data_IF_499796859234
#
_entry.id   IF_499796859234
#
_cell.length_a   1.000
_cell.length_b   1.000
_cell.length_c   1.000
_cell.angle_alpha   90.00
_cell.angle_beta   90.00
_cell.angle_gamma   90.00
#
_symmetry.space_group_name_H-M   'P 1'
#
loop_
_entity.id
_entity.type
_entity.pdbx_description
1 polymer ?
#
# COMPACT_ATOMS: atom_id res chain seq x y z
N UNK A 1 -16.83 -17.27 33.96
CA UNK A 1 -17.28 -15.57 33.84
C UNK A 1 -17.14 -15.65 31.99
N UNK A 2 -18.29 -15.94 31.06
CA UNK A 2 -18.63 -15.42 30.08
C UNK A 2 -17.99 -14.02 29.21
N UNK A 3 -16.77 -13.74 29.61
CA UNK A 3 -16.19 -12.27 29.38
C UNK A 3 -15.68 -12.27 27.67
N UNK A 4 -17.37 -12.65 26.60
CA UNK A 4 -16.77 -12.62 25.27
C UNK A 4 -17.62 -11.04 25.11
N UNK A 5 -16.12 -10.24 24.60
CA UNK A 5 -16.27 -9.20 24.25
C UNK A 5 -17.15 -9.25 22.95
N UNK A 6 -18.01 -8.13 22.85
CA UNK A 6 -19.14 -7.96 21.81
C UNK A 6 -18.28 -7.85 20.50
N UNK A 7 -18.67 -8.79 19.49
CA UNK A 7 -17.77 -8.65 17.98
C UNK A 7 -18.06 -6.95 17.68
N UNK A 8 -16.60 -6.97 17.26
CA UNK A 8 -16.05 -5.49 16.97
C UNK A 8 -15.67 -5.48 15.73
N UNK A 9 -16.98 -5.57 14.22
CA UNK A 9 -16.39 -5.51 12.69
C UNK A 9 -16.28 -3.98 12.79
N UNK A 10 -15.57 -3.36 11.84
CA UNK A 10 -15.32 -2.00 11.51
C UNK A 10 -15.05 -2.33 9.85
N UNK A 11 -16.07 -1.52 8.87
CA UNK A 11 -16.20 -1.06 7.73
C UNK A 11 -15.41 -0.05 7.31
N UNK A 12 -14.92 0.50 6.27
CA UNK A 12 -14.39 1.49 6.03
C UNK A 12 -14.90 1.56 4.61
N UNK A 13 -15.09 2.73 3.91
CA UNK A 13 -15.19 3.20 2.41
C UNK A 13 -14.01 4.52 1.93
N UNK A 14 -13.30 4.69 1.64
CA UNK A 14 -12.86 5.63 0.78
C UNK A 14 -12.78 5.84 -0.56
N UNK A 15 -12.42 7.57 -1.03
CA UNK A 15 -12.44 7.84 -2.06
C UNK A 15 -11.29 8.68 -2.15
N UNK A 16 -10.83 8.67 -3.06
CA UNK A 16 -9.53 9.70 -3.42
C UNK A 16 -9.49 10.15 -5.35
N UNK A 17 -9.63 11.65 -5.10
CA UNK A 17 -9.59 11.69 -6.77
C UNK A 17 -8.32 13.03 -6.74
N UNK A 18 -7.53 12.85 -7.83
CA UNK A 18 -6.32 13.38 -7.88
C UNK A 18 -6.27 14.07 -9.20
N UNK A 19 -6.80 15.65 -8.93
CA UNK A 19 -6.28 16.44 -10.37
C UNK A 19 -5.32 17.26 -10.24
N UNK A 20 -5.00 17.33 -11.41
CA UNK A 20 -3.31 18.01 -11.43
C UNK A 20 -3.73 19.10 -12.66
N UNK A 21 -2.63 19.82 -12.71
CA UNK A 21 -1.91 20.46 -13.94
C UNK A 21 -1.23 19.89 -14.52
N UNK A 22 -1.01 19.26 -15.66
CA UNK A 22 0.29 19.02 -16.78
C UNK A 22 1.13 19.96 -17.16
N UNK A 23 1.99 19.87 -16.22
CA UNK A 23 3.39 20.89 -16.44
C UNK A 23 4.49 19.98 -17.67
N UNK A 24 3.84 19.99 -18.19
CA UNK A 24 4.58 18.92 -19.71
C UNK A 24 3.90 20.70 -20.79
N UNK A 25 4.91 21.16 -21.34
CA UNK A 25 4.95 21.57 -22.54
C UNK A 25 3.98 21.50 -23.56
N UNK A 26 2.94 22.10 -23.90
CA UNK A 26 2.30 22.38 -24.79
C UNK A 26 3.47 21.72 -26.36
N UNK A 27 3.25 20.38 -26.84
CA UNK A 27 3.63 20.39 -27.85
C UNK A 27 4.41 19.13 -27.64
N UNK A 28 4.88 18.13 -26.77
CA UNK A 28 5.70 17.33 -26.83
C UNK A 28 4.98 15.57 -26.84
N UNK A 29 3.28 16.15 -26.89
CA UNK A 29 3.06 14.56 -26.81
C UNK A 29 1.60 14.89 -28.07
N UNK A 30 1.52 14.38 -29.38
CA UNK A 30 1.17 14.91 -30.56
C UNK A 30 -0.62 14.62 -30.23
N UNK A 31 -0.95 13.76 -28.99
CA UNK A 31 -2.35 13.17 -28.62
C UNK A 31 -2.71 13.92 -26.98
N UNK A 32 -1.63 14.74 -26.68
CA UNK A 32 -2.43 15.48 -25.65
C UNK A 32 -3.31 17.27 -26.25
N UNK A 33 -4.23 16.45 -26.09
CA UNK A 33 -5.46 18.04 -26.33
C UNK A 33 -4.50 18.85 -25.73
N UNK A 34 -4.78 20.52 -26.06
CA UNK A 34 -3.88 21.18 -25.60
C UNK A 34 -4.77 22.16 -24.87
N UNK A 35 -5.57 21.60 -24.14
CA UNK A 35 -6.72 21.83 -23.10
C UNK A 35 -6.07 21.50 -21.75
N UNK A 36 -5.10 21.37 -21.36
CA UNK A 36 -4.64 20.92 -20.16
C UNK A 36 -4.58 22.70 -19.31
N UNK A 37 -5.04 23.48 -19.51
CA UNK A 37 -4.97 24.51 -18.53
C UNK A 37 -4.85 24.07 -17.16
N UNK A 38 -4.23 24.02 -16.09
CA UNK A 38 -4.47 23.86 -14.70
C UNK A 38 -6.38 23.72 -14.48
N UNK A 39 -6.89 22.91 -13.72
CA UNK A 39 -7.94 22.85 -13.22
C UNK A 39 -7.70 23.41 -12.18
N UNK A 40 -9.11 24.01 -12.18
CA UNK A 40 -9.43 24.83 -10.54
C UNK A 40 -9.99 23.96 -9.90
N UNK A 41 -10.11 24.26 -8.40
CA UNK A 41 -10.70 23.37 -7.54
C UNK A 41 -11.92 22.97 -7.97
N UNK A 42 -12.48 21.59 -7.78
CA UNK A 42 -13.63 21.32 -8.30
C UNK A 42 -14.52 21.01 -6.64
N UNK A 43 -15.42 21.41 -6.84
CA UNK A 43 -16.70 21.90 -5.58
C UNK A 43 -17.52 20.07 -5.71
N UNK A 44 -17.22 19.93 -6.62
CA UNK A 44 -18.05 18.38 -6.88
C UNK A 44 -17.82 17.03 -5.91
N UNK A 45 -16.18 17.19 -5.70
CA UNK A 45 -15.52 16.70 -4.87
C UNK A 45 -15.74 16.58 -3.55
N UNK A 46 -16.05 18.01 -2.62
CA UNK A 46 -16.80 18.30 -1.65
C UNK A 46 -17.87 17.54 -0.96
N UNK A 47 -18.50 17.03 -1.91
CA UNK A 47 -19.31 16.62 -1.33
C UNK A 47 -19.35 14.68 -1.12
N UNK A 48 -19.44 14.47 0.02
CA UNK A 48 -19.03 13.05 0.60
C UNK A 48 -20.40 12.33 0.18
N UNK A 49 -21.35 12.67 -0.82
CA UNK A 49 -22.59 11.87 -0.86
C UNK A 49 -22.85 11.27 -2.20
N UNK A 50 -21.43 12.01 -3.16
CA UNK A 50 -21.78 11.13 -4.64
C UNK A 50 -20.38 10.50 -4.93
N UNK A 51 -20.66 9.43 -5.15
CA UNK A 51 -19.36 8.52 -5.44
C UNK A 51 -18.88 9.33 -6.75
N UNK A 52 -17.53 9.39 -6.53
CA UNK A 52 -16.61 10.19 -7.57
C UNK A 52 -16.39 10.02 -8.96
N UNK A 53 -16.08 8.30 -8.78
CA UNK A 53 -16.45 7.72 -9.97
C UNK A 53 -17.47 7.90 -11.06
N UNK A 54 -19.06 8.11 -10.85
CA UNK A 54 -20.03 8.81 -10.99
C UNK A 54 -19.96 10.15 -11.62
N UNK A 55 -19.12 10.75 -11.12
CA UNK A 55 -18.91 12.57 -11.50
C UNK A 55 -17.92 12.35 -12.11
N UNK A 56 -16.86 11.37 -12.63
CA UNK A 56 -15.63 11.54 -13.37
C UNK A 56 -16.07 11.08 -14.75
N UNK A 57 -17.27 9.87 -14.97
CA UNK A 57 -17.97 9.59 -16.23
C UNK A 57 -18.89 10.68 -16.54
N UNK A 58 -19.30 11.67 -15.47
CA UNK A 58 -20.35 12.63 -16.58
C UNK A 58 -18.93 13.69 -17.35
N UNK A 59 -18.33 13.54 -16.33
CA UNK A 59 -17.21 15.14 -16.79
C UNK A 59 -15.73 14.93 -18.12
N UNK A 60 -15.64 13.57 -18.08
CA UNK A 60 -15.15 12.67 -19.35
C UNK A 60 -13.98 12.20 -19.02
N UNK A 61 -13.37 11.91 -17.52
CA UNK A 61 -12.63 10.85 -17.74
C UNK A 61 -10.97 11.38 -17.82
N UNK A 62 -11.26 12.62 -16.90
CA UNK A 62 -10.12 13.68 -16.33
C UNK A 62 -9.66 13.24 -15.27
N UNK A 63 -9.59 12.80 -14.11
CA UNK A 63 -9.50 13.16 -12.95
C UNK A 63 -8.62 11.60 -12.60
N UNK A 64 -8.09 11.04 -11.98
CA UNK A 64 -7.51 9.79 -11.61
C UNK A 64 -8.43 10.07 -10.21
N UNK A 65 -9.21 8.62 -10.29
CA UNK A 65 -9.99 8.53 -9.47
C UNK A 65 -9.56 7.45 -9.07
N UNK A 66 -9.61 6.56 -7.20
CA UNK A 66 -9.49 5.44 -6.35
C UNK A 66 -10.21 5.31 -5.59
N UNK A 67 -11.02 4.13 -5.20
CA UNK A 67 -11.83 3.74 -4.26
C UNK A 67 -11.28 2.88 -3.45
N UNK A 68 -11.21 2.85 -2.13
CA UNK A 68 -10.85 1.91 -1.13
C UNK A 68 -11.75 1.70 -0.07
N UNK A 69 -11.55 0.12 -0.15
CA UNK A 69 -12.76 -0.86 0.78
C UNK A 69 -11.92 -1.22 2.07
N UNK A 70 -12.51 -1.03 3.32
CA UNK A 70 -10.97 -1.61 4.58
C UNK A 70 -11.94 -2.43 5.47
N UNK A 71 -11.83 -3.45 5.75
CA UNK A 71 -12.34 -4.76 6.66
C UNK A 71 -11.73 -5.14 7.90
N UNK A 72 -12.09 -4.78 9.45
CA UNK A 72 -11.83 -5.44 10.47
C UNK A 72 -12.47 -5.91 10.75
N UNK A 73 -11.98 -7.27 11.67
CA UNK A 73 -12.58 -8.00 12.35
C UNK A 73 -11.99 -8.77 13.83
N UNK A 74 -12.23 -8.18 14.85
CA UNK A 74 -12.01 -8.53 16.33
C UNK A 74 -13.61 -9.09 16.99
N UNK A 75 -13.92 -10.37 16.57
CA UNK A 75 -14.78 -10.81 17.34
C UNK A 75 -14.12 -12.27 18.18
N UNK A 76 -12.57 -12.50 18.18
CA UNK A 76 -12.12 -13.39 18.75
C UNK A 76 -10.86 -12.62 19.43
N UNK A 77 -10.98 -12.58 20.64
CA UNK A 77 -10.01 -12.18 21.80
C UNK A 77 -9.06 -12.06 21.58
N UNK A 78 -8.12 -11.04 21.31
CA UNK A 78 -6.60 -10.82 21.02
C UNK A 78 -6.55 -11.54 19.78
N UNK A 79 -7.14 -11.30 18.95
CA UNK A 79 -7.08 -11.69 17.46
C UNK A 79 -7.48 -10.38 16.37
N UNK A 80 -7.23 -10.19 15.69
CA UNK A 80 -7.41 -8.87 14.75
C UNK A 80 -7.78 -9.56 13.08
N UNK A 81 -8.46 -9.78 12.44
CA UNK A 81 -8.28 -10.15 10.78
C UNK A 81 -8.64 -8.82 10.36
N UNK A 82 -7.63 -8.67 9.45
CA UNK A 82 -7.80 -7.40 8.35
C UNK A 82 -8.05 -7.50 7.17
N UNK A 83 -8.66 -6.46 6.18
CA UNK A 83 -7.77 -6.78 4.49
C UNK A 83 -8.37 -4.98 4.33
N UNK A 84 -8.01 -4.98 3.43
CA UNK A 84 -8.17 -3.31 2.46
C UNK A 84 -8.02 -4.08 0.76
N UNK A 85 -9.17 -3.35 0.14
CA UNK A 85 -9.10 -3.85 -1.83
C UNK A 85 -9.03 -1.98 -2.30
N UNK A 86 -7.67 -1.53 -2.62
CA UNK A 86 -7.53 -0.57 -3.25
C UNK A 86 -8.12 -0.71 -5.01
N UNK A 87 -8.99 -0.16 -5.21
CA UNK A 87 -9.28 -0.31 -6.90
C UNK A 87 -9.44 1.10 -7.40
N UNK A 88 -8.02 1.00 -8.12
CA UNK A 88 -7.64 2.23 -8.74
C UNK A 88 -8.31 2.64 -10.55
N UNK A 89 -8.36 1.15 -10.87
CA UNK A 89 -9.11 1.46 -12.07
C UNK A 89 -9.71 -0.37 -12.28
N UNK A 90 -11.14 0.05 -13.02
CA UNK A 90 -11.62 -1.50 -13.83
C UNK A 90 -12.63 -1.18 -14.40
N UNK A 91 -13.09 -1.92 -15.48
CA UNK A 91 -14.02 -1.64 -15.96
C UNK A 91 -15.24 -2.34 -15.71
N UNK A 92 -15.03 -3.32 -14.37
CA UNK A 92 -16.36 -3.87 -13.75
C UNK A 92 -15.66 -4.89 -12.66
N UNK A 93 -16.35 -4.98 -11.26
CA UNK A 93 -16.10 -5.81 -10.01
C UNK A 93 -15.52 -7.28 -10.53
N UNK A 94 -16.10 -7.83 -11.76
CA UNK A 94 -16.03 -8.97 -12.18
C UNK A 94 -14.87 -9.11 -12.75
N UNK A 95 -14.30 -8.20 -13.21
CA UNK A 95 -13.19 -8.21 -14.16
C UNK A 95 -11.56 -8.00 -13.21
N UNK A 96 -11.77 -8.05 -12.37
CA UNK A 96 -10.56 -7.58 -11.38
C UNK A 96 -9.71 -8.65 -11.49
N UNK A 97 -10.36 -10.11 -11.75
CA UNK A 97 -9.15 -11.24 -12.02
C UNK A 97 -8.91 -11.34 -13.78
N UNK A 98 -8.98 -10.58 -14.56
CA UNK A 98 -8.93 -10.65 -16.23
C UNK A 98 -7.42 -9.94 -16.45
N UNK A 99 -6.78 -10.63 -16.92
CA UNK A 99 -5.11 -10.26 -16.98
C UNK A 99 -5.19 -9.89 -18.76
N UNK A 100 -6.35 -9.61 -19.28
CA UNK A 100 -6.30 -9.52 -20.66
C UNK A 100 -6.45 -7.97 -20.90
N UNK A 101 -6.84 -7.16 -19.75
CA UNK A 101 -6.74 -5.77 -20.11
C UNK A 101 -6.19 -5.11 -18.82
N UNK A 102 -4.64 -4.36 -19.39
CA UNK A 102 -4.12 -3.67 -18.47
C UNK A 102 -4.69 -2.48 -17.56
N UNK A 103 -6.02 -2.15 -17.40
CA UNK A 103 -6.44 -1.16 -16.82
C UNK A 103 -7.38 -1.64 -15.26
N UNK A 104 -7.48 -2.97 -15.29
CA UNK A 104 -7.83 -3.30 -14.60
C UNK A 104 -6.68 -3.52 -13.15
N UNK A 105 -6.35 -2.66 -12.58
CA UNK A 105 -5.64 -2.23 -11.73
C UNK A 105 -6.38 -1.55 -10.00
N UNK A 106 -5.54 -2.69 -9.27
CA UNK A 106 -6.17 -2.90 -8.07
C UNK A 106 -5.03 -3.38 -7.30
N UNK A 107 -4.90 -3.03 -6.26
CA UNK A 107 -4.38 -3.47 -4.81
C UNK A 107 -4.54 -3.89 -3.39
N UNK A 108 -4.44 -5.54 -2.94
CA UNK A 108 -4.65 -5.87 -1.63
C UNK A 108 -3.88 -6.29 -0.41
N UNK A 109 -4.60 -5.31 0.46
CA UNK A 109 -3.44 -6.13 1.53
C UNK A 109 -4.87 -6.86 2.50
N UNK A 110 -3.97 -8.37 3.22
CA UNK A 110 -4.75 -8.55 4.28
C UNK A 110 -3.96 -9.56 5.37
N UNK A 111 -4.27 -8.85 6.63
CA UNK A 111 -3.61 -9.27 7.19
C UNK A 111 -4.04 -10.33 8.71
N UNK A 112 -3.44 -10.92 9.56
CA UNK A 112 -3.98 -11.21 11.08
C UNK A 112 -3.15 -10.22 11.95
N UNK A 113 -3.36 -10.37 13.14
CA UNK A 113 -2.31 -10.01 14.25
C UNK A 113 -3.26 -10.55 15.30
N UNK A 114 -2.30 -11.05 16.29
CA UNK A 114 -2.41 -11.39 17.43
C UNK A 114 -1.58 -10.72 18.69
N UNK A 115 -2.31 -10.14 19.74
CA UNK A 115 -1.70 -9.75 20.95
C UNK A 115 -1.78 -10.48 21.82
N UNK A 116 -1.41 -10.03 23.33
CA UNK A 116 -1.15 -10.38 24.93
C UNK A 116 -1.40 -12.30 24.90
N UNK A 117 -1.00 -12.63 24.23
CA UNK A 117 -0.65 -13.88 24.70
C UNK A 117 0.47 -14.06 25.81
N UNK A 118 0.36 -14.52 26.80
CA UNK A 118 1.17 -14.56 27.77
C UNK A 118 1.79 -16.36 27.93
N UNK A 119 2.78 -16.12 27.72
CA UNK A 119 4.22 -17.01 28.43
C UNK A 119 4.36 -16.84 29.78
N UNK A 120 3.72 -17.31 30.67
CA UNK A 120 4.42 -16.59 32.03
C UNK A 120 4.67 -15.27 32.23
N UNK A 121 5.53 -14.62 32.22
CA UNK A 121 5.99 -12.77 32.63
C UNK A 121 5.77 -12.45 31.41
N UNK A 122 6.28 -13.02 29.95
CA UNK A 122 6.54 -12.54 28.83
C UNK A 122 4.79 -12.03 27.99
N UNK A 123 4.93 -11.31 27.45
CA UNK A 123 3.60 -11.30 26.70
C UNK A 123 4.53 -11.40 24.87
N UNK A 124 3.71 -11.89 24.15
CA UNK A 124 4.26 -12.47 23.40
C UNK A 124 2.77 -11.76 21.98
N UNK A 125 3.47 -11.24 20.93
CA UNK A 125 2.35 -10.53 20.07
C UNK A 125 3.22 -10.95 18.59
N UNK A 126 1.57 -11.51 17.76
CA UNK A 126 2.07 -11.93 16.57
C UNK A 126 1.68 -11.34 14.96
N UNK A 127 2.02 -11.24 14.15
CA UNK A 127 1.75 -10.28 13.12
C UNK A 127 2.03 -10.47 11.80
N UNK A 128 0.93 -10.79 10.86
CA UNK A 128 1.13 -11.37 9.40
C UNK A 128 0.63 -10.49 8.54
N UNK A 129 0.79 -10.30 7.12
CA UNK A 129 0.41 -9.30 6.73
C UNK A 129 0.61 -9.60 5.06
N UNK A 130 -0.19 -9.90 3.95
CA UNK A 130 0.26 -9.90 2.73
C UNK A 130 -0.47 -8.80 1.71
N UNK A 131 0.60 -8.48 1.26
CA UNK A 131 0.02 -7.47 -0.14
C UNK A 131 0.70 -7.73 -1.38
N UNK A 132 -0.66 -7.53 -2.22
CA UNK A 132 -0.38 -7.69 -3.59
C UNK A 132 -0.65 -6.26 -4.33
N UNK A 133 -0.19 -5.84 -5.06
CA UNK A 133 -0.08 -4.11 -5.76
C UNK A 133 0.21 -4.62 -7.49
N UNK A 134 -1.27 -4.49 -8.40
CA UNK A 134 -0.75 -4.89 -9.41
C UNK A 134 -0.03 -3.83 -10.30
N UNK A 135 0.29 -4.46 -11.69
CA UNK A 135 0.83 -3.33 -12.36
C UNK A 135 0.01 -2.08 -12.84
N UNK A 136 1.20 -0.85 -13.06
CA UNK A 136 0.24 0.70 -12.77
C UNK A 136 -0.68 0.74 -12.04
N UNK A 137 -0.80 0.41 -11.43
CA UNK A 137 -1.07 0.74 -10.10
C UNK A 137 -0.89 2.11 -9.05
N UNK A 138 -1.62 3.07 -8.94
CA UNK A 138 -1.16 4.40 -8.77
C UNK A 138 -0.84 5.36 -9.92
N UNK A 139 -0.81 5.04 -11.25
CA UNK A 139 -0.50 5.54 -11.98
C UNK A 139 -1.94 5.69 -12.99
N UNK A 140 -1.36 6.85 -14.12
CA UNK A 140 -2.75 7.53 -14.62
C UNK A 140 -2.29 7.73 -16.20
N UNK A 141 -2.80 7.21 -17.19
CA UNK A 141 -2.28 7.72 -18.95
C UNK A 141 -1.88 9.00 -18.90
N UNK A 142 -2.14 9.80 -18.42
CA UNK A 142 -2.17 11.15 -18.17
C UNK A 142 -0.26 11.95 -17.48
N UNK A 143 -0.47 10.57 -16.63
CA UNK A 143 1.10 11.21 -15.62
C UNK A 143 1.39 12.31 -14.83
N UNK A 144 2.16 12.64 -14.31
CA UNK A 144 2.65 13.98 -14.05
C UNK A 144 1.45 14.19 -12.74
N UNK A 145 1.19 15.14 -12.72
CA UNK A 145 0.11 15.66 -11.27
C UNK A 145 -0.68 14.24 -11.00
N UNK A 146 -1.45 13.13 -12.03
CA UNK A 146 -2.81 12.40 -11.74
C UNK A 146 -1.98 11.08 -11.39
N UNK A 147 -0.10 10.64 -11.23
CA UNK A 147 0.18 9.78 -10.48
C UNK A 147 -0.37 9.96 -8.57
N UNK A 148 -0.72 8.45 -8.49
CA UNK A 148 -1.02 8.97 -6.34
C UNK A 148 0.79 8.75 -5.99
N UNK A 149 1.01 9.86 -6.18
CA UNK A 149 2.64 10.37 -5.72
C UNK A 149 2.69 11.27 -5.48
N UNK A 150 3.72 12.14 -3.87
CA UNK A 150 4.30 13.04 -3.81
C UNK A 150 5.81 12.87 -3.41
N UNK A 151 6.67 13.99 -4.23
CA UNK A 151 7.93 14.49 -4.17
C UNK A 151 8.47 12.78 -5.18
N UNK A 152 7.78 11.76 -5.63
CA UNK A 152 8.69 10.80 -6.41
C UNK A 152 8.17 9.61 -5.67
N UNK A 153 7.77 9.93 -4.53
CA UNK A 153 7.26 8.79 -3.78
C UNK A 153 5.46 8.50 -3.67
N UNK A 154 5.67 6.73 -3.72
CA UNK A 154 3.62 6.48 -3.71
C UNK A 154 3.30 7.02 -2.37
N UNK A 155 2.11 7.40 -2.31
CA UNK A 155 1.19 7.79 -1.66
C UNK A 155 0.36 6.61 -0.75
N UNK A 156 0.38 5.70 -1.61
CA UNK A 156 0.02 3.98 -1.54
C UNK A 156 1.11 3.56 -0.79
N UNK A 157 0.99 2.25 -1.11
CA UNK A 157 2.70 1.20 -0.82
C UNK A 157 3.88 1.31 -0.89
N UNK A 158 4.63 1.79 -0.08
CA UNK A 158 6.02 1.88 -0.48
C UNK A 158 6.57 0.78 -1.36
N UNK A 159 6.18 -0.45 -1.69
CA UNK A 159 6.39 -1.28 -2.50
C UNK A 159 6.04 -0.56 -4.30
N UNK A 160 5.35 0.30 -4.15
CA UNK A 160 4.31 0.60 -5.48
C UNK A 160 3.95 -0.28 -6.37
N UNK A 161 3.63 -0.40 -7.38
CA UNK A 161 2.98 -0.78 -8.56
C UNK A 161 4.07 -2.13 -9.05
N UNK A 162 3.49 -3.10 -9.77
CA UNK A 162 3.42 -4.73 -9.99
C UNK A 162 4.30 -4.88 -8.78
N UNK A 163 3.87 -5.83 -7.59
CA UNK A 163 4.60 -5.95 -6.25
C UNK A 163 4.06 -7.16 -5.29
N UNK A 164 4.20 -7.96 -5.13
CA UNK A 164 3.76 -8.15 -3.58
C UNK A 164 4.97 -8.56 -2.36
N UNK A 165 4.14 -8.61 -1.41
CA UNK A 165 5.25 -8.71 0.08
C UNK A 165 4.05 -9.70 1.05
N UNK A 166 5.20 -10.91 1.59
CA UNK A 166 4.61 -11.66 2.84
C UNK A 166 5.27 -10.93 3.70
N UNK A 167 4.67 -10.40 4.96
CA UNK A 167 5.23 -9.97 6.00
C UNK A 167 4.95 -10.50 7.44
N UNK A 168 6.06 -10.87 8.56
CA UNK A 168 5.96 -11.60 9.62
C UNK A 168 6.75 -11.00 10.78
N UNK A 169 6.24 -10.46 11.77
CA UNK A 169 6.74 -9.91 12.86
C UNK A 169 5.65 -11.20 14.04
N UNK A 170 7.13 -11.74 15.41
CA UNK A 170 6.98 -11.75 16.41
C UNK A 170 7.93 -11.32 17.43
N UNK A 171 7.04 -10.38 18.10
CA UNK A 171 7.50 -9.56 19.69
C UNK A 171 6.98 -10.30 20.60
N UNK A 172 8.31 -10.47 21.54
CA UNK A 172 8.53 -10.82 22.53
C UNK A 172 8.53 -9.57 23.99
N UNK A 173 7.70 -9.14 24.50
CA UNK A 173 8.12 -7.93 25.74
C UNK A 173 8.27 -8.66 27.37
N UNK A 174 8.93 -8.16 27.98
CA UNK A 174 9.32 -8.89 29.16
C UNK A 174 9.57 -7.44 30.16
N UNK A 175 8.78 -7.03 30.92
CA UNK A 175 8.88 -5.54 31.57
C UNK A 175 9.36 -3.87 30.92
N UNK A 176 10.27 -3.78 30.66
CA UNK A 176 10.69 -2.63 29.75
C UNK A 176 11.37 -3.11 28.43
N UNK A 177 11.58 -4.26 28.32
CA UNK A 177 12.38 -4.83 26.88
C UNK A 177 11.33 -5.33 25.89
N UNK A 178 11.23 -5.12 25.03
CA UNK A 178 10.70 -5.62 23.62
C UNK A 178 11.87 -5.82 22.53
N UNK A 179 11.41 -7.53 22.69
CA UNK A 179 12.28 -8.20 21.24
C UNK A 179 11.51 -8.35 19.97
N UNK A 180 11.73 -7.77 18.75
CA UNK A 180 10.73 -8.12 18.01
C UNK A 180 11.75 -8.98 16.47
N UNK A 181 11.45 -10.35 16.36
CA UNK A 181 11.93 -10.79 15.42
C UNK A 181 11.16 -10.53 13.88
N UNK A 182 11.57 -10.29 12.31
CA UNK A 182 10.77 -10.40 11.43
C UNK A 182 11.41 -11.51 10.13
N UNK A 183 9.85 -11.57 9.26
CA UNK A 183 10.64 -12.27 8.03
C UNK A 183 10.11 -11.44 6.96
N UNK A 184 10.65 -11.67 5.82
CA UNK A 184 10.06 -10.91 5.00
C UNK A 184 10.00 -11.68 3.44
N UNK A 185 9.31 -11.65 2.67
CA UNK A 185 9.32 -12.37 1.37
C UNK A 185 8.87 -11.37 0.57
N UNK A 186 9.61 -10.81 -0.50
CA UNK A 186 9.47 -9.68 -1.60
C UNK A 186 9.72 -9.93 -3.16
N UNK A 187 8.63 -10.13 -4.16
CA UNK A 187 8.67 -9.69 -5.54
C UNK A 187 8.32 -8.77 -5.94
N UNK A 188 9.07 -8.07 -6.67
CA UNK A 188 8.99 -6.27 -7.60
C UNK A 188 9.33 -6.24 -9.19
N UNK A 189 8.34 -6.03 -9.91
CA UNK A 189 8.90 -6.32 -11.13
C UNK A 189 9.18 -4.66 -11.42
N UNK A 190 10.53 -4.54 -12.50
CA UNK A 190 11.39 -3.30 -12.02
C UNK A 190 10.92 -2.39 -13.34
N UNK A 191 10.28 -3.31 -14.53
CA UNK A 191 9.93 -2.81 -15.95
C UNK A 191 8.48 -2.88 -16.26
N UNK A 192 7.61 -3.61 -15.92
CA UNK A 192 6.74 -3.84 -16.52
C UNK A 192 5.93 -3.18 -15.27
N UNK A 193 5.28 -1.81 -15.86
CA UNK A 193 4.37 -0.95 -15.33
C UNK A 193 4.80 -1.56 -13.31
N UNK A 194 5.77 -1.23 -13.14
CA UNK A 194 6.50 -1.88 -12.15
C UNK A 194 7.12 -0.41 -11.06
N UNK A 195 6.94 1.18 -12.16
CA UNK A 195 7.40 2.20 -11.44
C UNK A 195 5.95 3.18 -11.67
N UNK A 196 6.45 4.33 -10.61
CA UNK A 196 5.19 4.88 -10.74
C UNK A 196 5.37 5.90 -11.79
N UNK A 197 6.29 6.20 -12.50
CA UNK A 197 6.67 6.95 -13.61
C UNK A 197 6.25 6.11 -14.41
N UNK A 198 5.50 4.88 -14.76
CA UNK A 198 5.40 4.06 -15.69
C UNK A 198 3.97 4.30 -16.55
N UNK A 199 4.22 5.09 -17.67
CA UNK A 199 2.41 5.80 -18.73
C UNK A 199 2.17 4.19 -19.16
N UNK A 200 0.79 4.25 -18.97
CA UNK A 200 0.73 3.03 -20.13
C UNK A 200 -1.24 3.74 -19.73
N UNK A 201 -1.46 3.43 -21.38
CA UNK A 201 -2.70 4.49 -22.01
C UNK A 201 -3.33 3.68 -23.00
N UNK A 202 -4.48 3.97 -23.85
CA UNK A 202 -5.38 3.21 -24.42
C UNK A 202 -4.57 2.31 -25.79
N UNK A 203 -3.50 2.79 -26.22
CA UNK A 203 -2.95 2.95 -27.55
C UNK A 203 -1.64 1.73 -27.51
N UNK A 204 -1.14 1.50 -26.28
CA UNK A 204 -0.36 0.11 -25.76
C UNK A 204 -1.34 -1.23 -25.09
N UNK A 205 0.12 -1.95 -25.51
CA UNK A 205 -0.48 -3.27 -25.35
C UNK A 205 -1.33 -3.36 -24.28
N UNK A 206 -2.57 -4.53 -24.59
CA UNK A 206 -3.62 -4.83 -24.18
C UNK A 206 -3.26 -5.59 -22.72
N UNK A 207 -2.75 -6.15 -22.74
CA UNK A 207 -2.00 -7.17 -21.93
C UNK A 207 -1.16 -7.11 -20.70
N UNK A 208 -1.95 -7.45 -19.61
CA UNK A 208 -1.11 -7.21 -18.12
C UNK A 208 -0.15 -8.49 -17.69
N UNK A 209 0.54 -8.07 -17.14
CA UNK A 209 1.90 -9.18 -16.65
C UNK A 209 2.45 -8.97 -15.36
N UNK A 210 1.32 -9.64 -14.36
CA UNK A 210 1.52 -9.56 -13.09
C UNK A 210 3.22 -10.37 -12.61
N UNK A 211 4.02 -9.76 -12.34
CA UNK A 211 5.43 -9.93 -12.16
C UNK A 211 6.17 -11.14 -13.22
N UNK A 212 6.42 -10.41 -14.63
CA UNK A 212 6.90 -11.11 -15.24
C UNK A 212 8.22 -11.09 -15.08
N UNK A 213 8.85 -12.65 -15.11
CA UNK A 213 9.91 -13.20 -14.67
C UNK A 213 11.16 -12.33 -15.08
N UNK A 214 11.14 -12.09 -16.06
CA UNK A 214 12.47 -11.73 -16.89
C UNK A 214 13.06 -10.18 -15.76
N UNK A 215 12.23 -9.53 -15.21
CA UNK A 215 12.30 -8.13 -14.60
C UNK A 215 12.17 -8.20 -13.49
N UNK A 216 11.52 -9.11 -12.79
CA UNK A 216 11.13 -9.60 -11.44
C UNK A 216 12.32 -9.79 -10.28
N UNK A 217 12.18 -9.04 -9.60
CA UNK A 217 13.23 -8.96 -8.74
C UNK A 217 12.71 -9.51 -7.19
N UNK A 218 13.45 -10.81 -6.74
CA UNK A 218 12.19 -11.60 -5.25
C UNK A 218 14.02 -11.94 -4.61
N UNK A 219 13.51 -11.29 -3.25
CA UNK A 219 14.30 -11.29 -2.11
C UNK A 219 13.56 -11.98 -0.98
N UNK A 220 14.33 -12.47 -0.18
CA UNK A 220 14.07 -12.57 1.69
C UNK A 220 14.69 -11.36 2.64
N UNK A 221 13.53 -11.00 3.57
CA UNK A 221 14.67 -10.02 4.62
C UNK A 221 14.34 -11.17 6.09
N UNK A 222 15.27 -10.86 6.86
CA UNK A 222 15.50 -11.11 8.17
C UNK A 222 15.48 -10.22 9.41
N UNK A 223 15.42 -9.87 10.19
CA UNK A 223 15.91 -9.20 11.07
C UNK A 223 15.25 -9.19 12.43
N UNK A 224 15.77 -8.34 13.30
CA UNK A 224 15.38 -8.29 14.98
C UNK A 224 15.47 -6.81 14.78
N UNK A 225 14.90 -6.49 15.76
CA UNK A 225 14.60 -5.23 16.53
C UNK A 225 14.78 -5.59 18.08
N UNK A 226 15.04 -4.60 18.89
CA UNK A 226 15.31 -4.54 20.30
C UNK A 226 14.89 -3.22 20.81
N UNK A 227 13.87 -2.77 21.32
CA UNK A 227 13.68 -1.87 22.32
C UNK A 227 13.49 -2.01 23.27
N UNK A 228 14.08 -0.74 24.35
CA UNK A 228 14.49 -0.73 26.25
C UNK A 228 14.05 0.49 26.07
N UNK A 229 12.66 0.60 27.10
CA UNK A 229 12.52 1.81 27.64
C UNK A 229 11.89 1.57 29.52
N UNK A 230 13.10 1.51 30.20
CA UNK A 230 13.80 1.58 31.49
C UNK A 230 12.76 2.67 32.26
N UNK A 231 12.04 3.80 31.73
CA UNK A 231 11.64 5.08 32.05
C UNK A 231 10.59 5.60 30.74
N UNK A 232 9.13 6.19 31.41
CA UNK A 232 8.69 6.52 30.62
C UNK A 232 9.37 8.17 29.48
N UNK A 233 10.19 8.62 30.22
CA UNK A 233 10.78 9.24 29.45
C UNK A 233 12.17 8.91 28.44
N UNK A 234 12.01 8.08 28.50
CA UNK A 234 13.60 7.28 28.07
C UNK A 234 13.30 6.26 27.06
N UNK A 235 13.79 6.07 26.10
CA UNK A 235 13.45 5.22 25.07
C UNK A 235 14.59 4.52 23.83
N UNK A 236 15.16 3.59 24.14
CA UNK A 236 16.27 2.80 22.95
C UNK A 236 15.94 2.13 22.42
N UNK A 237 16.34 1.88 20.70
CA UNK A 237 15.76 1.11 19.89
C UNK A 237 17.39 0.86 19.01
N UNK A 238 17.61 -0.55 19.05
CA UNK A 238 18.22 -0.74 18.10
C UNK A 238 17.45 -2.08 16.89
N UNK A 239 17.95 -1.89 16.01
CA UNK A 239 17.65 -3.56 14.95
C UNK A 239 18.82 -3.38 13.53
N UNK A 240 18.07 -4.55 13.32
CA UNK A 240 19.33 -5.03 12.11
C UNK A 240 18.39 -6.03 11.42
N UNK A 241 18.65 -5.98 9.84
CA UNK A 241 17.79 -6.55 8.79
C UNK A 241 18.60 -6.92 7.91
N UNK A 242 18.84 -8.65 7.12
CA UNK A 242 19.56 -8.87 6.31
C UNK A 242 18.64 -9.22 4.97
N UNK A 243 18.87 -9.37 3.68
CA UNK A 243 18.63 -8.92 2.70
C UNK A 243 18.94 -10.01 1.90
N UNK A 244 18.31 -11.43 0.91
CA UNK A 244 19.00 -12.49 0.45
C UNK A 244 18.54 -12.53 -1.09
N UNK A 245 18.65 -12.58 -1.70
CA UNK A 245 18.41 -13.01 -3.26
C UNK A 245 18.81 -11.91 -3.97
N UNK A 246 17.74 -11.60 -5.04
CA UNK A 246 18.31 -10.70 -6.20
C UNK A 246 18.34 -9.40 -5.58
N UNK A 247 18.46 -9.09 -4.55
CA UNK A 247 19.29 -7.72 -3.51
C UNK A 247 19.63 -8.71 -2.26
N UNK A 248 20.87 -8.27 -2.15
CA UNK A 248 21.45 -8.61 -0.99
C UNK A 248 22.13 -7.58 -0.10
N UNK A 249 22.23 -7.15 0.94
CA UNK A 249 22.50 -6.12 1.91
C UNK A 249 22.11 -5.97 3.59
N UNK A 250 22.27 -5.31 3.90
CA UNK A 250 21.85 -5.13 5.13
C UNK A 250 21.58 -4.00 5.52
N UNK A 251 20.69 -3.70 6.89
CA UNK A 251 20.00 -2.63 7.82
C UNK A 251 20.08 -2.32 8.71
N UNK A 252 21.09 -1.31 9.31
CA UNK A 252 21.46 -1.55 10.99
C UNK A 252 21.10 0.03 11.24
N UNK A 253 20.29 0.21 12.70
CA UNK A 253 19.96 1.19 13.11
C UNK A 253 20.43 1.33 14.61
N UNK A 254 20.84 2.64 15.37
CA UNK A 254 20.42 2.52 16.77
C UNK A 254 19.60 4.06 17.05
N UNK A 255 18.41 4.24 17.61
CA UNK A 255 17.89 5.57 18.16
C UNK A 255 17.91 5.75 19.71
N UNK A 256 18.20 6.67 20.19
CA UNK A 256 17.91 7.21 21.32
C UNK A 256 16.95 8.49 21.55
N UNK A 257 15.64 8.35 22.33
CA UNK A 257 14.80 9.32 22.61
C UNK A 257 14.53 9.23 24.27
N UNK A 258 14.46 10.71 24.49
CA UNK A 258 14.35 11.54 25.60
C UNK A 258 13.34 12.28 25.63
N UNK A 259 12.57 12.59 26.16
CA UNK A 259 11.09 12.94 26.54
C UNK A 259 11.54 14.15 27.86
N UNK A 260 11.10 15.66 27.84
CA UNK A 260 11.01 16.29 29.00
C UNK A 260 10.04 16.85 28.71
#
# INVERSE_FOLDING_TARGET
>A
HNNSLPARMTLGLSETSLYGTTTEPAGTNPNHDADSTGREFEWAYVLPFILYNFQEHIQGDQDNISLAFNLSVKTIRHWEFYGELLWDDMKTPTSMFDDSWWGNKWATTVGIARDSIYAGPVQLDFFTEYTRIEPWVYTHHKGGGYTYANYAQSLGSELGPNSQELHTELSATYKFIRATFLAGMVAKDTAFGGNLTDIHGPEDATDKKFLADASTLRYQEFGARLSVSPWDWMDFRAGYTRFFGDYEGFRAYATGTLQW
#
